data_IF_367892842299
#
_entry.id   IF_367892842299
#
_cell.length_a   1.000
_cell.length_b   1.000
_cell.length_c   1.000
_cell.angle_alpha   90.00
_cell.angle_beta   90.00
_cell.angle_gamma   90.00
#
_symmetry.space_group_name_H-M   'P 1'
#
loop_
_entity.id
_entity.type
_entity.pdbx_description
1 polymer ?
#
# COMPACT_ATOMS: atom_id res chain seq x y z
N UNK A 1 32.66 -22.72 58.34
CA UNK A 1 31.40 -21.77 57.88
C UNK A 1 30.50 -23.04 56.90
N UNK A 2 29.37 -23.03 58.01
CA UNK A 2 28.52 -23.86 58.23
C UNK A 2 27.91 -24.84 57.00
N UNK A 3 27.69 -25.58 57.18
CA UNK A 3 26.48 -26.82 56.76
C UNK A 3 24.97 -25.84 55.39
N UNK A 4 25.26 -27.01 54.58
CA UNK A 4 24.25 -28.03 53.74
C UNK A 4 22.89 -27.96 53.85
N UNK A 5 21.96 -28.30 52.94
CA UNK A 5 20.62 -28.55 52.91
C UNK A 5 19.52 -27.37 52.76
N UNK A 6 18.71 -27.79 51.58
CA UNK A 6 17.76 -28.84 51.63
C UNK A 6 16.32 -28.89 50.58
N UNK A 7 16.53 -30.18 50.17
CA UNK A 7 15.52 -30.75 49.17
C UNK A 7 13.75 -30.50 49.61
N UNK A 8 13.19 -30.38 48.35
CA UNK A 8 12.02 -29.78 48.44
C UNK A 8 11.28 -31.17 48.35
N UNK A 9 10.14 -31.76 49.05
CA UNK A 9 9.87 -32.98 48.59
C UNK A 9 8.11 -32.57 47.95
N UNK A 10 8.46 -34.24 47.31
CA UNK A 10 7.19 -34.31 47.20
C UNK A 10 5.95 -34.36 47.78
N UNK A 11 4.68 -34.38 47.20
CA UNK A 11 3.36 -35.22 47.42
C UNK A 11 2.00 -34.51 47.26
N UNK A 12 1.67 -34.57 46.41
CA UNK A 12 0.28 -35.00 46.11
C UNK A 12 -1.26 -34.26 45.99
N UNK A 13 -1.94 -33.77 44.95
CA UNK A 13 -3.57 -33.64 44.54
C UNK A 13 -4.26 -32.99 46.40
N UNK A 14 -4.45 -32.14 46.31
CA UNK A 14 -6.18 -31.99 46.50
C UNK A 14 -6.80 -31.50 45.10
N UNK A 15 -8.47 -32.12 45.30
CA UNK A 15 -8.90 -32.85 44.22
C UNK A 15 -9.64 -31.82 43.61
N UNK A 16 -9.73 -31.41 42.19
CA UNK A 16 -11.17 -30.93 41.76
C UNK A 16 -12.41 -31.01 41.80
N UNK A 17 -12.72 -29.68 42.52
CA UNK A 17 -14.39 -30.26 42.68
C UNK A 17 -15.13 -29.63 41.38
N UNK A 18 -15.78 -30.39 41.10
CA UNK A 18 -16.39 -30.16 39.54
C UNK A 18 -17.72 -29.30 39.39
N UNK A 19 -17.88 -28.95 39.23
CA UNK A 19 -19.32 -27.56 39.02
C UNK A 19 -19.74 -27.80 38.17
N UNK A 20 -20.51 -28.51 37.40
CA UNK A 20 -20.54 -28.74 35.76
C UNK A 20 -21.94 -27.76 35.40
N UNK A 21 -22.11 -26.41 36.20
CA UNK A 21 -23.38 -25.56 35.73
C UNK A 21 -23.06 -23.70 35.73
N UNK A 22 -21.15 -23.40 35.51
CA UNK A 22 -20.99 -22.34 34.98
C UNK A 22 -20.34 -22.25 33.58
N UNK A 23 -20.34 -23.19 32.78
CA UNK A 23 -19.93 -23.86 31.49
C UNK A 23 -20.59 -22.78 30.21
N UNK A 24 -21.50 -22.39 30.62
CA UNK A 24 -22.35 -21.93 29.08
C UNK A 24 -22.39 -20.28 29.29
N UNK A 25 -21.75 -19.69 30.39
CA UNK A 25 -22.17 -17.86 29.81
C UNK A 25 -21.04 -17.17 29.80
N UNK A 26 -19.97 -17.86 29.28
CA UNK A 26 -18.28 -17.12 28.91
C UNK A 26 -17.75 -17.51 27.29
N UNK A 27 -18.94 -17.99 26.82
CA UNK A 27 -18.50 -17.88 25.49
C UNK A 27 -18.97 -17.11 24.48
N UNK A 28 -20.22 -16.49 25.05
CA UNK A 28 -21.21 -15.68 24.04
C UNK A 28 -20.98 -13.73 24.16
N UNK A 29 -19.53 -13.77 24.73
CA UNK A 29 -19.52 -12.13 25.24
C UNK A 29 -18.42 -11.67 23.99
N UNK A 30 -17.48 -12.14 22.96
CA UNK A 30 -16.42 -11.69 22.18
C UNK A 30 -17.36 -11.39 20.58
N UNK A 31 -18.37 -11.77 20.45
CA UNK A 31 -18.58 -11.70 18.94
C UNK A 31 -19.31 -10.07 18.53
N UNK A 32 -19.07 -9.08 19.94
CA UNK A 32 -19.59 -7.66 18.68
C UNK A 32 -18.72 -6.69 18.44
N UNK A 33 -17.00 -7.15 17.99
CA UNK A 33 -16.58 -5.86 17.38
C UNK A 33 -15.71 -6.29 16.03
N UNK A 34 -16.78 -6.64 15.09
CA UNK A 34 -16.86 -6.58 14.24
C UNK A 34 -16.87 -5.28 13.38
N UNK A 35 -16.12 -4.36 13.72
CA UNK A 35 -15.73 -2.95 13.23
C UNK A 35 -15.51 -3.23 11.78
N UNK A 36 -16.41 -2.53 10.58
CA UNK A 36 -15.91 -2.14 9.50
C UNK A 36 -14.68 -1.79 9.11
N UNK A 37 -13.87 -2.74 9.06
CA UNK A 37 -12.40 -2.36 8.85
C UNK A 37 -12.48 -2.13 7.24
N UNK A 38 -12.59 -0.85 6.56
CA UNK A 38 -11.83 -0.37 5.47
C UNK A 38 -10.51 -0.39 5.18
N UNK A 39 -9.75 -1.55 4.91
CA UNK A 39 -8.06 -1.54 4.62
C UNK A 39 -8.25 -0.32 3.50
N UNK A 40 -7.65 1.21 4.60
CA UNK A 40 -6.60 1.99 3.40
C UNK A 40 -5.21 1.20 3.67
N UNK A 41 -4.24 2.20 2.48
CA UNK A 41 -2.89 1.48 2.58
C UNK A 41 -2.13 1.51 3.64
N UNK A 42 -2.77 2.45 4.49
CA UNK A 42 -1.65 2.33 5.96
C UNK A 42 -2.50 1.90 7.37
N UNK A 43 -2.10 1.77 8.46
CA UNK A 43 -2.75 1.08 9.63
C UNK A 43 -3.19 2.16 10.05
N UNK A 44 -4.77 2.30 9.75
CA UNK A 44 -6.05 2.73 10.95
C UNK A 44 -5.80 2.19 12.80
N UNK A 45 -5.91 3.62 13.28
CA UNK A 45 -5.19 3.37 14.73
C UNK A 45 -5.75 4.60 15.42
N UNK A 46 -5.73 4.65 16.58
CA UNK A 46 -6.34 5.96 17.44
C UNK A 46 -5.20 7.04 17.58
N UNK A 47 -4.02 6.96 16.89
CA UNK A 47 -3.13 7.63 16.69
C UNK A 47 -3.20 8.10 15.47
N UNK A 48 -4.15 7.82 14.69
CA UNK A 48 -3.82 8.72 13.45
C UNK A 48 -4.28 9.71 13.04
N UNK A 49 -3.76 10.79 12.35
CA UNK A 49 -3.98 11.62 12.25
C UNK A 49 -6.38 12.30 12.00
N UNK A 50 -6.58 13.31 11.70
CA UNK A 50 -7.81 13.71 11.45
C UNK A 50 -8.04 13.42 10.45
N UNK A 51 -7.45 13.89 8.99
CA UNK A 51 -7.36 13.21 7.62
C UNK A 51 -7.35 11.54 7.96
N UNK A 52 -6.66 10.51 7.92
CA UNK A 52 -6.45 9.49 8.29
C UNK A 52 -7.35 8.84 8.65
N UNK A 53 -8.03 8.84 9.70
CA UNK A 53 -9.38 8.70 10.35
C UNK A 53 -10.42 9.03 9.83
N UNK A 54 -10.75 10.07 8.72
CA UNK A 54 -11.92 10.26 7.86
C UNK A 54 -11.58 9.20 6.51
N UNK A 55 -10.41 9.13 6.27
CA UNK A 55 -10.44 7.89 5.43
C UNK A 55 -10.43 6.44 6.13
N UNK A 56 -10.21 6.10 6.88
CA UNK A 56 -9.96 4.97 7.60
C UNK A 56 -11.73 4.35 8.05
N UNK A 57 -13.01 5.78 7.78
CA UNK A 57 -14.30 5.46 8.04
C UNK A 57 -14.98 5.52 7.04
N UNK A 58 -14.27 5.93 5.96
CA UNK A 58 -15.10 6.23 4.73
C UNK A 58 -14.50 4.92 3.50
N UNK A 59 -15.27 4.22 2.84
CA UNK A 59 -14.75 3.00 1.65
C UNK A 59 -14.31 3.38 0.62
N UNK A 60 -14.84 4.92 0.42
CA UNK A 60 -14.90 5.44 -1.28
C UNK A 60 -13.50 5.93 -1.07
N UNK A 61 -13.18 7.00 0.74
CA UNK A 61 -11.62 7.41 0.43
C UNK A 61 -10.93 6.56 0.51
N UNK A 62 -10.89 5.43 1.07
CA UNK A 62 -10.16 4.17 1.45
C UNK A 62 -9.68 3.30 -0.24
N UNK A 63 -10.85 3.33 -1.11
CA UNK A 63 -10.52 3.46 -2.36
C UNK A 63 -9.18 3.75 -3.37
N UNK A 64 -9.73 5.57 -2.89
CA UNK A 64 -8.97 6.66 -3.48
C UNK A 64 -7.69 6.34 -2.85
N UNK A 65 -7.37 6.19 -1.83
CA UNK A 65 -5.99 5.70 -0.99
C UNK A 65 -5.14 4.62 -1.83
N UNK A 66 -5.91 3.80 -2.33
CA UNK A 66 -5.35 2.47 -3.21
C UNK A 66 -4.65 2.70 -4.20
N UNK A 67 -5.81 3.68 -5.07
CA UNK A 67 -6.04 4.43 -6.14
C UNK A 67 -4.57 5.34 -6.38
N UNK A 68 -4.31 5.89 -5.50
CA UNK A 68 -3.28 6.92 -5.56
C UNK A 68 -1.83 6.02 -5.21
N UNK A 69 -1.90 5.01 -4.68
CA UNK A 69 -0.47 4.15 -4.36
C UNK A 69 0.27 3.37 -6.29
N UNK A 70 -1.24 3.23 -6.53
CA UNK A 70 -1.42 2.99 -8.38
C UNK A 70 -0.47 3.77 -8.90
N UNK A 71 -1.47 5.03 -8.82
CA UNK A 71 -0.94 6.34 -9.50
C UNK A 71 0.60 6.72 -9.27
N UNK A 72 1.21 6.73 -7.91
CA UNK A 72 2.48 6.97 -7.41
C UNK A 72 3.21 6.07 -7.96
N UNK A 73 2.96 4.68 -8.08
CA UNK A 73 3.88 3.81 -8.54
C UNK A 73 4.21 3.71 -10.16
N UNK A 74 3.25 4.02 -10.73
CA UNK A 74 3.10 4.30 -12.32
C UNK A 74 4.07 5.61 -12.81
N UNK A 75 3.91 6.67 -11.73
CA UNK A 75 4.41 8.27 -12.38
C UNK A 75 5.84 8.06 -11.37
N UNK A 76 6.22 7.28 -10.59
CA UNK A 76 7.81 6.83 -10.05
C UNK A 76 8.78 6.37 -11.34
N UNK A 77 7.80 5.21 -11.75
CA UNK A 77 8.62 4.22 -12.61
C UNK A 77 8.94 4.59 -13.92
N UNK A 78 8.16 5.89 -14.04
CA UNK A 78 8.26 6.45 -15.58
C UNK A 78 8.97 7.94 -15.48
N UNK A 79 8.93 8.10 -14.16
CA UNK A 79 9.87 9.31 -13.69
C UNK A 79 11.54 9.46 -14.44
N UNK A 80 12.08 10.24 -15.26
CA UNK A 80 13.32 10.40 -15.50
C UNK A 80 14.33 10.68 -13.87
N UNK A 81 13.39 11.23 -12.85
CA UNK A 81 13.71 11.36 -11.29
C UNK A 81 12.88 10.97 -10.32
N UNK A 82 12.67 9.67 -9.91
CA UNK A 82 11.95 8.87 -8.98
C UNK A 82 11.93 9.23 -7.75
N UNK A 83 13.15 10.38 -7.29
CA UNK A 83 13.33 10.92 -5.92
C UNK A 83 12.91 12.17 -5.65
N UNK A 84 12.29 12.80 -6.72
CA UNK A 84 11.87 14.30 -6.71
C UNK A 84 10.18 13.89 -6.42
N UNK A 85 9.90 12.69 -7.14
CA UNK A 85 8.39 12.12 -7.20
C UNK A 85 8.16 11.21 -5.81
N UNK A 86 9.03 10.74 -4.83
CA UNK A 86 8.77 10.49 -3.25
C UNK A 86 8.89 11.12 -2.64
N UNK A 87 9.94 12.40 -2.82
CA UNK A 87 9.96 13.78 -2.27
C UNK A 87 8.29 14.29 -2.24
N UNK A 88 7.70 13.98 -3.10
CA UNK A 88 6.68 15.11 -3.41
C UNK A 88 5.79 13.96 -2.66
N UNK A 89 5.29 13.17 -3.11
CA UNK A 89 4.77 11.89 -2.89
C UNK A 89 4.86 12.39 -0.82
N UNK A 90 5.58 12.60 -0.16
CA UNK A 90 6.01 12.42 1.19
C UNK A 90 5.14 14.29 1.98
N UNK A 91 5.86 15.13 0.68
CA UNK A 91 4.88 16.63 1.11
C UNK A 91 3.87 16.30 0.95
N UNK A 92 2.85 15.80 -0.24
CA UNK A 92 1.64 16.06 -0.35
C UNK A 92 0.63 15.36 0.86
N UNK A 93 1.29 14.26 1.09
CA UNK A 93 1.05 12.94 2.51
C UNK A 93 0.78 14.26 3.87
N UNK A 94 2.11 14.83 4.54
CA UNK A 94 1.85 15.88 5.46
C UNK A 94 0.91 16.79 5.11
N UNK A 95 0.94 17.76 4.02
CA UNK A 95 -0.02 18.45 3.60
C UNK A 95 -1.35 18.43 4.15
N UNK A 96 -2.16 16.82 3.55
CA UNK A 96 -3.10 16.52 3.36
C UNK A 96 -3.61 16.42 5.25
N UNK A 97 -2.63 15.85 6.10
CA UNK A 97 -2.70 15.42 7.45
C UNK A 97 -2.55 17.03 8.14
N UNK A 98 -2.33 18.02 7.85
CA UNK A 98 -2.02 19.09 8.63
C UNK A 98 -3.37 19.74 7.94
N UNK A 99 -3.88 20.06 6.78
CA UNK A 99 -5.34 21.16 6.05
C UNK A 99 -6.52 20.66 6.02
N UNK A 100 -6.20 18.69 5.98
CA UNK A 100 -8.11 18.38 5.84
C UNK A 100 -8.42 17.91 7.04
N UNK A 101 -9.78 18.32 7.61
CA UNK A 101 -10.49 18.54 8.55
C UNK A 101 -11.80 17.81 8.54
N UNK A 102 -12.42 17.03 6.85
CA UNK A 102 -13.37 17.14 6.44
C UNK A 102 -12.99 16.24 5.77
N UNK A 103 -14.59 15.32 5.08
CA UNK A 103 -14.26 14.67 3.57
C UNK A 103 -14.00 15.15 2.58
N UNK A 104 -14.90 16.50 2.74
CA UNK A 104 -14.90 16.93 1.38
C UNK A 104 -13.64 17.30 0.66
N UNK A 105 -12.73 17.91 1.63
CA UNK A 105 -11.58 18.26 1.65
C UNK A 105 -10.59 17.12 1.08
N UNK A 106 -10.61 16.17 2.33
CA UNK A 106 -9.81 14.88 1.62
C UNK A 106 -10.37 14.42 0.20
N UNK A 107 -11.41 13.65 -0.14
CA UNK A 107 -12.07 13.79 -1.20
C UNK A 107 -11.06 14.74 -2.51
N UNK A 108 -11.02 15.78 -2.31
CA UNK A 108 -10.82 16.60 -3.50
C UNK A 108 -9.32 16.86 -3.68
N UNK A 109 -8.69 16.61 -2.28
CA UNK A 109 -7.40 16.24 -2.43
C UNK A 109 -6.67 14.67 -2.74
N UNK A 110 -7.59 13.47 -2.77
CA UNK A 110 -7.30 12.52 -3.45
C UNK A 110 -7.48 12.79 -5.26
N UNK A 111 -8.81 13.14 -5.30
CA UNK A 111 -8.92 13.28 -6.99
C UNK A 111 -7.80 13.81 -7.53
N UNK A 112 -7.75 15.39 -6.88
CA UNK A 112 -6.48 16.24 -7.82
C UNK A 112 -5.04 15.25 -7.74
N UNK A 113 -4.38 14.81 -6.62
CA UNK A 113 -3.13 14.24 -6.63
C UNK A 113 -3.46 13.12 -7.20
N UNK A 114 -4.46 12.16 -7.62
CA UNK A 114 -4.57 11.22 -8.46
C UNK A 114 -4.45 11.55 -10.13
N UNK A 115 -4.84 12.51 -10.23
CA UNK A 115 -4.69 13.20 -11.61
C UNK A 115 -3.51 13.83 -11.85
N UNK A 116 -3.00 14.47 -10.82
CA UNK A 116 -1.31 15.29 -11.36
C UNK A 116 -0.44 13.48 -11.66
N UNK A 117 -0.66 12.61 -10.60
CA UNK A 117 0.36 11.42 -11.00
C UNK A 117 -0.27 11.10 -12.45
N UNK A 118 -1.67 10.96 -12.36
CA UNK A 118 -1.54 10.07 -13.94
C UNK A 118 -1.11 10.76 -14.84
N UNK A 119 -1.07 12.29 -14.88
CA UNK A 119 -0.05 13.42 -15.85
C UNK A 119 0.94 13.30 -15.84
N UNK A 120 1.71 12.88 -14.93
CA UNK A 120 3.23 12.61 -14.39
C UNK A 120 3.39 11.00 -15.04
N UNK A 121 2.75 10.29 -14.90
CA UNK A 121 2.81 9.40 -15.88
C UNK A 121 3.16 8.86 -17.04
N UNK A 122 1.87 9.62 -17.78
CA UNK A 122 1.66 9.75 -19.99
C UNK A 122 2.75 10.72 -19.36
N UNK A 123 3.29 12.01 -18.85
CA UNK A 123 4.46 12.31 -19.37
C UNK A 123 5.64 12.01 -19.29
N UNK A 124 5.93 11.05 -18.31
CA UNK A 124 7.30 9.95 -17.89
C UNK A 124 7.02 8.95 -18.72
N UNK A 125 6.23 8.65 -19.84
CA UNK A 125 6.12 7.26 -20.44
C UNK A 125 6.56 7.90 -22.16
N UNK A 126 6.21 9.29 -22.02
CA UNK A 126 6.40 9.94 -23.39
C UNK A 126 8.19 10.04 -23.26
N UNK A 127 8.73 10.71 -22.29
CA UNK A 127 9.93 10.76 -22.09
C UNK A 127 10.70 9.91 -22.50
N UNK A 128 10.52 8.60 -21.64
CA UNK A 128 11.25 7.17 -22.08
C UNK A 128 11.06 6.73 -23.43
N UNK A 129 10.11 7.44 -24.36
CA UNK A 129 9.72 6.91 -25.69
C UNK A 129 10.90 7.74 -26.29
N UNK A 130 11.06 9.34 -26.27
CA UNK A 130 11.76 10.19 -26.71
C UNK A 130 12.85 9.75 -26.70
N UNK A 131 13.38 9.65 -25.59
CA UNK A 131 14.97 8.85 -25.24
C UNK A 131 15.17 7.58 -25.56
N UNK A 132 14.32 6.92 -25.57
CA UNK A 132 14.52 5.21 -26.69
C UNK A 132 15.15 5.56 -28.12
N UNK A 133 14.10 6.56 -29.06
CA UNK A 133 14.22 6.37 -30.29
C UNK A 133 15.31 7.33 -30.48
N UNK A 134 16.06 8.36 -29.76
CA UNK A 134 16.89 9.52 -29.43
C UNK A 134 18.30 8.26 -29.36
N UNK A 135 17.63 7.08 -28.85
CA UNK A 135 19.08 6.33 -28.35
C UNK A 135 19.14 5.54 -29.62
N UNK A 136 18.49 4.85 -30.09
CA UNK A 136 18.50 4.34 -31.41
C UNK A 136 19.22 5.09 -32.53
N UNK A 137 18.39 6.53 -33.11
CA UNK A 137 19.24 7.11 -33.54
C UNK A 137 20.64 7.48 -33.76
N UNK A 138 21.27 7.56 -32.66
CA UNK A 138 22.97 7.23 -32.26
C UNK A 138 23.27 6.30 -32.97
N UNK A 139 22.82 5.12 -32.85
CA UNK A 139 23.60 3.70 -32.89
C UNK A 139 23.93 3.99 -34.46
N UNK A 140 23.71 4.58 -35.50
CA UNK A 140 23.24 4.72 -37.20
C UNK A 140 22.86 3.30 -37.39
N UNK A 141 22.13 2.73 -37.18
CA UNK A 141 21.58 1.55 -37.63
C UNK A 141 20.85 1.48 -39.22
N UNK A 142 20.92 0.94 -39.85
CA UNK A 142 20.49 0.49 -41.15
C UNK A 142 19.18 0.20 -40.65
N UNK A 143 17.85 1.20 -41.78
CA UNK A 143 16.32 1.45 -41.14
C UNK A 143 15.85 -0.32 -40.73
N UNK A 144 16.10 -1.26 -41.60
CA UNK A 144 15.38 -2.90 -41.32
C UNK A 144 16.15 -3.17 -39.88
N UNK A 145 17.29 -2.84 -39.19
CA UNK A 145 17.67 -3.24 -37.71
C UNK A 145 16.82 -2.42 -36.90
N UNK A 146 17.11 -0.89 -37.46
CA UNK A 146 16.23 -0.48 -36.43
C UNK A 146 14.64 -0.22 -36.16
N UNK A 147 14.23 -0.96 -37.60
CA UNK A 147 12.69 -1.17 -36.89
C UNK A 147 12.36 -2.54 -36.03
N UNK A 148 13.70 -3.58 -36.39
CA UNK A 148 13.83 -5.24 -35.60
C UNK A 148 13.20 -4.44 -33.92
N UNK A 149 14.54 -3.71 -33.75
CA UNK A 149 14.75 -3.45 -32.37
C UNK A 149 13.25 -2.35 -31.40
N UNK A 150 12.36 -2.25 -32.38
CA UNK A 150 11.11 -1.22 -32.26
C UNK A 150 9.99 -2.24 -32.38
N UNK A 151 10.54 -3.18 -33.02
CA UNK A 151 9.79 -4.42 -33.04
C UNK A 151 9.53 -5.01 -31.51
N UNK A 152 10.78 -5.52 -30.65
CA UNK A 152 11.09 -6.35 -29.92
C UNK A 152 10.93 -5.40 -28.38
N UNK A 153 10.98 -4.35 -28.56
CA UNK A 153 10.32 -2.93 -27.29
C UNK A 153 8.96 -3.33 -27.38
N UNK A 154 7.98 -3.16 -28.20
CA UNK A 154 6.84 -3.44 -27.97
C UNK A 154 6.48 -4.66 -27.90
N UNK A 155 6.76 -5.84 -28.38
CA UNK A 155 6.50 -7.15 -27.31
C UNK A 155 7.08 -7.14 -26.10
N UNK A 156 8.13 -6.98 -25.85
CA UNK A 156 8.25 -6.78 -24.24
C UNK A 156 7.58 -5.63 -23.10
N UNK A 157 6.98 -4.45 -24.11
CA UNK A 157 5.84 -4.05 -23.41
C UNK A 157 4.44 -4.68 -22.87
N UNK A 158 4.14 -4.93 -24.26
CA UNK A 158 2.89 -6.30 -24.44
C UNK A 158 3.13 -7.32 -23.11
N UNK A 159 4.06 -8.25 -23.50
CA UNK A 159 4.45 -8.94 -22.06
C UNK A 159 4.24 -8.39 -20.73
N UNK A 160 4.93 -7.21 -20.26
CA UNK A 160 4.65 -6.38 -19.21
C UNK A 160 3.24 -6.45 -18.75
N UNK A 161 2.56 -6.09 -19.87
CA UNK A 161 1.10 -5.14 -19.54
C UNK A 161 0.83 -6.40 -19.06
N UNK A 162 0.41 -7.64 -20.08
CA UNK A 162 -0.52 -9.12 -19.66
C UNK A 162 0.25 -9.95 -18.26
N UNK A 163 1.74 -9.67 -17.79
CA UNK A 163 1.97 -10.05 -16.24
C UNK A 163 1.14 -8.69 -15.51
N UNK A 164 1.15 -8.17 -15.46
CA UNK A 164 0.06 -6.92 -14.48
C UNK A 164 -1.33 -7.20 -14.08
N UNK A 165 -2.29 -8.08 -14.89
CA UNK A 165 -3.59 -8.62 -14.51
C UNK A 165 -3.75 -8.89 -13.01
N UNK A 166 -4.41 -8.31 -11.91
CA UNK A 166 -4.83 -9.25 -10.95
C UNK A 166 -6.04 -10.08 -10.99
N UNK A 167 -6.20 -10.42 -12.23
CA UNK A 167 -7.48 -11.38 -11.77
C UNK A 167 -7.17 -12.27 -11.68
N UNK A 168 -6.42 -13.42 -11.12
CA UNK A 168 -5.67 -14.55 -11.20
C UNK A 168 -4.93 -14.55 -9.76
N UNK A 169 -6.02 -14.54 -8.65
CA UNK A 169 -5.49 -15.21 -7.21
C UNK A 169 -6.89 -15.45 -6.77
#
# INVERSE_FOLDING_TARGET
MSTSKTAFPFVTRLLADSSPTLSLCVLAVCATLAGNASAASFHCSTRSSASEKIVCADPELSSLDDRLAVSYQRARDTSPDPRSVETARIQQWLWRQHNCTDKACVLNWYQRRIAELDADYEQGKQAQHDAFEAALVDQKLVPSAADAVRQLKNESIVATAQGANPATK
#
